data_IF_806023086151
#
_entry.id   IF_806023086151
#
_cell.length_a   1.000
_cell.length_b   1.000
_cell.length_c   1.000
_cell.angle_alpha   90.00
_cell.angle_beta   90.00
_cell.angle_gamma   90.00
#
_symmetry.space_group_name_H-M   'P 1'
#
loop_
_entity.id
_entity.type
_entity.pdbx_description
1 polymer ?
#
# COMPACT_ATOMS: atom_id res chain seq x y z
N UNK A 1 -13.40 -20.02 -3.88
CA UNK A 1 -13.17 -19.63 -2.26
C UNK A 1 -14.60 -20.47 -1.68
N UNK A 2 -14.28 -20.84 -0.46
CA UNK A 2 -15.53 -21.92 0.19
C UNK A 2 -16.81 -20.28 0.69
N UNK A 3 -17.61 -20.63 0.26
CA UNK A 3 -19.03 -19.61 0.85
C UNK A 3 -19.06 -18.54 0.49
N UNK A 4 -17.94 -17.72 -0.10
CA UNK A 4 -18.14 -16.02 -0.99
C UNK A 4 -19.02 -16.22 -1.60
N UNK A 5 -20.04 -14.59 -1.58
CA UNK A 5 -21.05 -14.73 -2.86
C UNK A 5 -20.81 -13.26 -3.32
N UNK A 6 -21.19 -13.14 -4.64
CA UNK A 6 -21.05 -12.15 -5.37
C UNK A 6 -19.94 -11.68 -5.90
N UNK A 7 -18.31 -11.90 -5.15
CA UNK A 7 -17.60 -11.28 -5.95
C UNK A 7 -17.14 -10.87 -8.05
N UNK A 8 -17.27 -10.19 -8.45
CA UNK A 8 -16.51 -10.08 -9.87
C UNK A 8 -15.70 -10.85 -10.08
N UNK A 9 -15.22 -11.95 -11.53
CA UNK A 9 -14.24 -12.43 -12.18
C UNK A 9 -12.92 -11.53 -11.62
N UNK A 10 -12.79 -10.31 -12.28
CA UNK A 10 -11.56 -10.06 -11.84
C UNK A 10 -10.88 -9.71 -10.24
N UNK A 11 -11.91 -9.69 -9.09
CA UNK A 11 -12.06 -9.33 -7.72
C UNK A 11 -11.33 -10.95 -7.56
N UNK A 12 -12.01 -12.07 -8.04
CA UNK A 12 -12.02 -13.90 -7.34
C UNK A 12 -10.23 -13.91 -8.62
N UNK A 13 -10.05 -13.35 -9.48
CA UNK A 13 -8.54 -13.66 -9.65
C UNK A 13 -7.71 -12.37 -9.44
N UNK A 14 -7.48 -11.59 -8.83
CA UNK A 14 -6.51 -10.63 -7.95
C UNK A 14 -6.73 -11.69 -6.21
N UNK A 15 -7.83 -12.09 -5.77
CA UNK A 15 -8.03 -12.52 -4.10
C UNK A 15 -6.84 -14.00 -4.64
N UNK A 16 -7.23 -14.69 -5.75
CA UNK A 16 -6.35 -15.85 -6.33
C UNK A 16 -4.79 -15.50 -5.98
N UNK A 17 -4.46 -14.92 -7.17
CA UNK A 17 -2.75 -14.02 -6.83
C UNK A 17 -2.13 -13.71 -5.57
N UNK A 18 -3.17 -13.53 -4.50
CA UNK A 18 -2.44 -12.90 -3.65
C UNK A 18 -2.67 -14.23 -2.41
N UNK A 19 -3.43 -14.69 -2.21
CA UNK A 19 -4.02 -15.93 -1.45
C UNK A 19 -2.82 -16.79 -1.94
N UNK A 20 -3.06 -17.97 -3.04
CA UNK A 20 -3.09 -19.08 -3.21
C UNK A 20 -1.09 -18.75 -3.05
N UNK A 21 -0.16 -17.66 -3.20
CA UNK A 21 0.83 -17.99 -2.52
C UNK A 21 1.63 -18.45 -1.38
N UNK A 22 0.07 -18.15 -0.31
CA UNK A 22 0.43 -17.77 0.72
C UNK A 22 0.21 -19.37 1.71
N UNK A 23 -0.38 -20.34 0.78
CA UNK A 23 -0.41 -22.26 0.90
C UNK A 23 -1.38 -21.92 2.43
N UNK A 24 -1.95 -20.90 2.43
CA UNK A 24 -2.92 -20.86 3.64
C UNK A 24 -4.81 -21.72 2.96
N UNK A 25 -4.75 -22.80 3.66
CA UNK A 25 -6.33 -23.47 3.75
C UNK A 25 -7.11 -22.39 4.14
N UNK A 26 -8.40 -22.11 4.08
CA UNK A 26 -9.19 -21.03 4.75
C UNK A 26 -10.11 -21.85 5.17
N UNK A 27 -11.20 -21.20 6.20
CA UNK A 27 -11.68 -21.92 7.58
C UNK A 27 -13.07 -21.91 6.50
N UNK A 28 -13.81 -23.43 6.42
CA UNK A 28 -14.86 -23.17 4.95
C UNK A 28 -16.54 -23.10 5.03
N UNK A 29 -16.44 -23.18 7.27
CA UNK A 29 -17.27 -22.23 7.71
C UNK A 29 -17.63 -20.85 7.65
N UNK A 30 -16.43 -20.26 6.91
CA UNK A 30 -16.36 -18.76 7.11
C UNK A 30 -16.85 -18.27 5.83
N UNK A 31 -17.68 -17.53 5.34
CA UNK A 31 -18.55 -16.98 4.37
C UNK A 31 -17.91 -15.05 4.31
N UNK A 32 -18.25 -14.78 3.02
CA UNK A 32 -17.73 -13.23 2.66
C UNK A 32 -18.66 -12.72 1.77
N UNK A 33 -19.68 -11.87 2.04
CA UNK A 33 -20.48 -11.28 1.02
C UNK A 33 -19.58 -10.15 0.45
N UNK A 34 -19.78 -9.74 -0.84
CA UNK A 34 -19.21 -8.61 -1.60
C UNK A 34 -20.37 -7.59 -2.20
N UNK A 35 -20.48 -6.20 -1.47
CA UNK A 35 -21.06 -5.44 -1.97
C UNK A 35 -20.69 -4.79 -2.71
N UNK A 36 -21.30 -5.17 -3.94
CA UNK A 36 -21.09 -4.09 -5.15
C UNK A 36 -21.49 -2.75 -5.46
N UNK A 37 -21.40 -1.80 -4.79
CA UNK A 37 -21.50 -0.62 -4.44
C UNK A 37 -20.57 0.01 -5.36
N UNK A 38 -21.26 1.15 -6.27
CA UNK A 38 -20.14 1.61 -7.04
C UNK A 38 -18.68 2.65 -6.49
N UNK A 39 -17.88 2.45 -7.22
CA UNK A 39 -16.83 3.51 -6.87
C UNK A 39 -16.76 4.47 -7.25
N UNK A 40 -15.57 5.46 -6.81
CA UNK A 40 -16.05 6.89 -7.20
C UNK A 40 -14.16 7.37 -7.33
N UNK A 41 -13.16 6.64 -8.11
CA UNK A 41 -11.82 6.50 -8.81
C UNK A 41 -12.34 6.59 -9.84
N UNK A 42 -12.05 7.38 -10.94
CA UNK A 42 -11.57 7.16 -12.34
C UNK A 42 -10.62 7.21 -12.46
N UNK A 43 -10.04 5.80 -12.63
CA UNK A 43 -9.01 4.95 -13.00
C UNK A 43 -8.95 4.28 -13.96
N UNK A 44 -8.08 3.90 -14.87
CA UNK A 44 -7.86 2.48 -15.95
C UNK A 44 -7.22 1.96 -15.20
N UNK A 45 -6.68 1.33 -14.34
CA UNK A 45 -6.93 0.31 -13.00
C UNK A 45 -7.67 -0.21 -12.32
N UNK A 46 -8.13 -0.65 -11.61
CA UNK A 46 -9.26 -1.42 -10.96
C UNK A 46 -9.27 -1.32 -9.51
N UNK A 47 -8.48 0.02 -8.90
CA UNK A 47 -8.60 -0.14 -7.90
C UNK A 47 -9.31 -0.36 -6.88
N UNK A 48 -10.55 -0.38 -7.21
CA UNK A 48 -11.43 -0.91 -6.09
C UNK A 48 -11.59 -2.44 -5.64
N UNK A 49 -11.67 -3.17 -6.54
CA UNK A 49 -11.55 -4.29 -6.86
C UNK A 49 -10.40 -5.31 -6.58
N UNK A 50 -9.17 -4.78 -6.68
CA UNK A 50 -7.93 -4.68 -5.94
C UNK A 50 -8.29 -4.62 -4.59
N UNK A 51 -8.52 -3.60 -4.23
CA UNK A 51 -8.97 -3.28 -2.94
C UNK A 51 -9.77 -4.27 -2.13
N UNK A 52 -10.49 -4.39 -2.58
CA UNK A 52 -12.03 -5.69 -2.43
C UNK A 52 -11.30 -7.00 -2.25
N UNK A 53 -10.24 -7.00 -2.77
CA UNK A 53 -9.78 -8.54 -3.12
C UNK A 53 -8.66 -8.67 -1.94
N UNK A 54 -7.69 -7.42 -2.00
CA UNK A 54 -7.15 -7.74 -0.45
C UNK A 54 -7.70 -7.09 0.62
N UNK A 55 -8.42 -6.72 1.01
CA UNK A 55 -9.08 -6.50 2.03
C UNK A 55 -9.92 -7.67 2.34
N UNK A 56 -10.35 -8.70 1.26
CA UNK A 56 -11.29 -9.63 1.60
C UNK A 56 -10.10 -11.01 1.94
N UNK A 57 -9.07 -10.93 1.51
CA UNK A 57 -7.76 -11.92 1.82
C UNK A 57 -7.66 -11.77 3.40
N UNK A 58 -7.36 -10.44 3.73
CA UNK A 58 -7.34 -10.09 4.89
C UNK A 58 -8.01 -10.47 6.03
N UNK A 59 -9.28 -10.26 5.73
CA UNK A 59 -10.61 -10.74 6.31
C UNK A 59 -11.09 -12.58 6.44
N UNK A 60 -10.37 -13.14 5.52
CA UNK A 60 -10.72 -14.54 5.65
C UNK A 60 -9.63 -15.06 6.54
N UNK A 61 -8.07 -14.57 5.96
CA UNK A 61 -7.33 -15.54 6.71
C UNK A 61 -7.29 -15.14 8.35
N UNK A 62 -7.53 -13.97 8.84
CA UNK A 62 -8.70 -12.96 10.22
C UNK A 62 -9.14 -14.41 10.66
N UNK A 63 -10.51 -14.58 9.98
CA UNK A 63 -11.50 -15.58 10.24
C UNK A 63 -10.81 -16.97 10.59
N UNK A 64 -10.09 -17.30 9.79
CA UNK A 64 -9.48 -18.67 10.04
C UNK A 64 -8.73 -18.86 11.17
N UNK A 65 -8.06 -17.47 11.32
CA UNK A 65 -6.99 -17.65 12.71
C UNK A 65 -7.92 -17.42 13.72
N UNK A 66 -8.86 -16.87 13.83
CA UNK A 66 -10.12 -16.97 14.90
C UNK A 66 -10.54 -18.11 15.20
N UNK A 67 -11.22 -19.17 14.10
CA UNK A 67 -11.62 -20.29 14.10
C UNK A 67 -10.96 -21.49 14.66
N UNK A 68 -9.07 -21.16 14.04
CA UNK A 68 -8.28 -22.25 14.74
C UNK A 68 -8.16 -21.86 16.41
N UNK A 69 -8.35 -20.93 16.91
CA UNK A 69 -8.36 -20.09 17.82
C UNK A 69 -9.30 -20.87 18.80
N UNK A 70 -10.52 -21.13 18.67
CA UNK A 70 -11.82 -21.53 18.89
C UNK A 70 -12.92 -20.58 19.23
N UNK A 71 -12.77 -18.88 18.20
CA UNK A 71 -13.87 -18.40 17.98
C UNK A 71 -14.89 -18.46 17.17
N UNK A 72 -15.10 -19.37 16.93
CA UNK A 72 -16.00 -20.13 15.44
C UNK A 72 -15.38 -19.75 14.49
N UNK A 73 -16.77 -19.85 13.63
CA UNK A 73 -16.60 -19.38 11.75
C UNK A 73 -17.50 -18.21 12.01
N UNK A 74 -17.24 -17.15 10.63
CA UNK A 74 -17.58 -16.01 10.93
C UNK A 74 -18.68 -15.55 9.87
N UNK A 75 -19.16 -14.82 9.73
CA UNK A 75 -20.05 -14.24 7.95
C UNK A 75 -19.40 -12.79 7.92
N UNK A 76 -18.67 -12.59 7.09
CA UNK A 76 -17.89 -11.23 6.16
C UNK A 76 -19.07 -10.43 5.30
N UNK A 77 -18.90 -9.24 6.09
CA UNK A 77 -19.58 -8.28 4.80
C UNK A 77 -18.43 -7.21 3.74
N UNK A 78 -18.50 -7.64 3.27
CA UNK A 78 -17.09 -6.12 2.53
C UNK A 78 -17.79 -5.36 1.34
N UNK A 79 -17.65 -3.84 1.73
CA UNK A 79 -18.61 -3.47 0.63
C UNK A 79 -17.46 -2.50 -0.43
N UNK A 80 -17.33 -2.74 -2.03
CA UNK A 80 -16.21 -2.50 -2.77
C UNK A 80 -16.15 -1.24 -2.99
N UNK A 81 -16.84 -0.06 -2.26
CA UNK A 81 -16.80 1.33 -2.28
C UNK A 81 -15.70 1.43 -1.06
N UNK A 82 -16.23 1.22 0.12
CA UNK A 82 -15.75 0.96 0.94
C UNK A 82 -13.99 0.57 1.05
N UNK A 83 -14.18 -0.37 0.40
CA UNK A 83 -12.74 -1.21 -0.25
C UNK A 83 -11.54 -0.24 -0.65
N UNK A 84 -12.19 0.00 -1.82
CA UNK A 84 -11.24 1.71 -2.40
C UNK A 84 -11.34 2.79 -1.66
N UNK A 85 -12.01 2.92 -1.15
CA UNK A 85 -11.73 4.47 -0.22
C UNK A 85 -10.36 4.27 0.95
N UNK A 86 -10.59 2.91 1.52
CA UNK A 86 -9.39 2.66 2.38
C UNK A 86 -7.86 2.81 1.76
N UNK A 87 -8.12 2.93 0.51
CA UNK A 87 -6.50 2.64 -0.07
C UNK A 87 -6.23 4.17 -0.08
N UNK A 88 -6.58 5.38 0.03
CA UNK A 88 -6.32 6.81 0.76
C UNK A 88 -7.24 7.02 1.84
N UNK A 89 -7.15 6.23 2.52
CA UNK A 89 -8.00 6.67 4.18
C UNK A 89 -8.28 8.05 4.54
N UNK A 90 -6.54 8.55 4.64
CA UNK A 90 -5.87 9.75 5.00
C UNK A 90 -6.67 10.95 4.66
N UNK A 91 -6.89 10.94 3.51
CA UNK A 91 -7.52 11.92 2.34
C UNK A 91 -9.68 11.90 3.24
N UNK A 92 -9.49 11.00 3.99
CA UNK A 92 -10.94 10.97 4.58
C UNK A 92 -11.08 11.03 6.07
N UNK A 93 -10.10 11.28 6.74
CA UNK A 93 -9.62 11.84 8.33
C UNK A 93 -10.23 12.70 8.43
N UNK A 94 -11.56 13.16 9.63
CA UNK A 94 -11.72 14.62 9.94
C UNK A 94 -11.71 14.42 11.26
N UNK A 95 -11.10 15.84 11.91
CA UNK A 95 -10.70 15.90 13.08
C UNK A 95 -11.45 17.16 13.67
N UNK A 96 -13.06 17.50 14.42
CA UNK A 96 -14.02 18.75 14.73
C UNK A 96 -14.53 18.76 13.79
N UNK A 97 -14.95 17.91 12.35
CA UNK A 97 -15.44 18.20 11.19
C UNK A 97 -14.79 18.90 10.13
N UNK A 98 -13.37 19.00 10.96
CA UNK A 98 -12.25 19.47 9.63
C UNK A 98 -11.21 18.50 8.94
N UNK A 99 -11.31 18.35 7.26
CA UNK A 99 -10.65 17.58 7.10
C UNK A 99 -8.94 17.44 7.61
N UNK A 100 -8.36 16.65 8.06
CA UNK A 100 -6.70 16.80 8.40
C UNK A 100 -5.90 17.15 6.57
N UNK A 101 -5.17 18.46 6.78
CA UNK A 101 -4.60 18.90 5.66
C UNK A 101 -3.19 17.82 5.39
N UNK A 102 -3.85 16.90 4.21
CA UNK A 102 -2.44 16.39 4.01
C UNK A 102 -1.68 17.44 2.28
N UNK A 103 -1.45 18.70 2.90
CA UNK A 103 -0.90 19.52 1.77
C UNK A 103 0.98 19.22 1.74
N UNK A 104 1.32 18.68 2.97
CA UNK A 104 2.90 18.26 2.90
C UNK A 104 3.28 17.01 1.87
N UNK A 105 2.26 16.65 1.27
CA UNK A 105 2.39 15.29 0.19
C UNK A 105 2.37 16.27 -0.93
N UNK A 106 1.50 17.51 -1.11
CA UNK A 106 1.28 18.17 -1.84
C UNK A 106 2.02 19.33 -2.59
N UNK A 107 3.14 19.30 -2.94
CA UNK A 107 4.35 20.24 -2.71
C UNK A 107 4.46 20.28 -4.27
N UNK A 108 4.80 21.74 -5.10
CA UNK A 108 5.36 21.41 -6.53
C UNK A 108 6.49 20.77 -6.74
N UNK A 109 7.32 20.27 -5.78
CA UNK A 109 8.68 19.05 -6.62
C UNK A 109 7.64 17.60 -6.25
N UNK A 110 6.71 17.26 -5.92
CA UNK A 110 5.74 15.86 -5.55
C UNK A 110 5.04 16.22 -6.95
N UNK A 111 5.15 15.89 -8.21
CA UNK A 111 4.58 16.07 -9.18
C UNK A 111 5.40 15.43 -10.73
N UNK A 112 4.09 15.43 -11.69
CA UNK A 112 4.70 15.41 -12.93
C UNK A 112 5.74 16.26 -14.15
N UNK A 113 6.61 16.03 -14.66
CA UNK A 113 7.49 17.06 -15.13
C UNK A 113 7.51 16.49 -16.79
N UNK A 114 7.17 17.10 -17.77
CA UNK A 114 7.83 16.85 -19.24
C UNK A 114 9.79 16.69 -19.09
N UNK A 115 10.04 16.27 -20.04
CA UNK A 115 11.48 16.22 -19.87
C UNK A 115 11.67 16.23 -21.37
N UNK A 116 12.69 16.67 -21.82
CA UNK A 116 13.32 17.15 -23.11
C UNK A 116 13.53 16.30 -24.18
N UNK A 117 13.06 14.73 -23.79
CA UNK A 117 12.74 14.16 -24.97
C UNK A 117 11.01 13.94 -24.96
N UNK A 118 9.94 14.48 -24.22
CA UNK A 118 9.14 14.55 -24.62
C UNK A 118 7.82 13.52 -24.17
N UNK A 119 8.81 13.09 -22.51
CA UNK A 119 8.55 11.98 -21.67
C UNK A 119 8.30 12.79 -20.87
N UNK A 120 7.69 12.14 -19.79
CA UNK A 120 7.41 12.56 -18.23
C UNK A 120 8.20 11.82 -17.32
N UNK A 121 8.53 12.39 -16.20
CA UNK A 121 8.87 11.78 -14.99
C UNK A 121 7.88 12.47 -13.69
N UNK A 122 7.68 11.42 -12.67
CA UNK A 122 7.21 11.96 -11.47
C UNK A 122 8.46 12.23 -10.55
N UNK A 123 8.76 12.91 -9.54
CA UNK A 123 9.36 13.50 -8.24
C UNK A 123 8.87 13.38 -6.83
N UNK A 124 9.41 12.54 -6.27
CA UNK A 124 8.46 13.05 -4.78
C UNK A 124 9.79 13.41 -3.60
N UNK A 125 9.07 14.69 -3.64
CA UNK A 125 9.18 15.71 -2.76
C UNK A 125 8.44 15.65 -2.03
N UNK A 126 7.84 14.92 -1.21
CA UNK A 126 7.35 14.82 -0.11
C UNK A 126 8.34 14.88 1.55
N UNK A 127 9.54 14.31 1.38
CA UNK A 127 10.37 14.52 2.39
C UNK A 127 11.46 15.68 2.00
N UNK A 128 11.97 16.11 3.23
CA UNK A 128 13.02 17.21 3.07
C UNK A 128 14.05 16.92 2.23
N UNK A 129 15.01 16.07 2.62
CA UNK A 129 16.41 15.40 2.24
C UNK A 129 15.75 15.48 0.55
N UNK A 130 14.57 14.43 -0.07
CA UNK A 130 14.08 14.17 -1.45
C UNK A 130 13.84 15.74 -2.25
N UNK A 131 13.51 16.37 -1.58
CA UNK A 131 12.74 17.66 -1.67
C UNK A 131 14.02 18.23 -2.36
N UNK A 132 14.86 18.99 -1.25
CA UNK A 132 15.85 19.91 -1.25
C UNK A 132 17.09 19.03 -2.39
N UNK A 133 17.32 17.46 -2.38
CA UNK A 133 17.85 17.09 -3.21
C UNK A 133 17.52 17.17 -4.57
N UNK A 134 16.24 16.92 -5.00
CA UNK A 134 16.18 17.10 -6.46
C UNK A 134 16.37 18.71 -6.84
N UNK A 135 15.47 19.80 -6.02
CA UNK A 135 15.76 21.42 -6.28
C UNK A 135 17.37 21.55 -6.39
N UNK A 136 18.47 20.93 -5.26
CA UNK A 136 19.91 21.30 -6.16
C UNK A 136 20.01 20.42 -7.04
N UNK A 137 20.05 19.11 -6.93
CA UNK A 137 20.22 18.34 -8.76
C UNK A 137 20.11 19.40 -9.87
N UNK A 138 18.51 19.99 -10.20
CA UNK A 138 17.73 20.47 -10.80
C UNK A 138 18.72 22.47 -11.04
N UNK A 139 19.46 22.54 -9.65
CA UNK A 139 19.30 24.22 -9.45
C UNK A 139 18.45 24.87 -10.03
N UNK A 140 16.93 24.62 -9.25
CA UNK A 140 15.77 25.59 -9.79
C UNK A 140 15.35 26.00 -8.62
N UNK A 141 14.49 27.01 -8.38
CA UNK A 141 13.69 27.83 -7.70
C UNK A 141 12.70 26.21 -7.47
N UNK A 142 12.31 26.66 -6.65
CA UNK A 142 11.28 25.35 -6.14
C UNK A 142 9.57 25.22 -5.81
N UNK A 143 9.59 26.23 -7.41
CA UNK A 143 8.14 26.58 -8.00
C UNK A 143 8.55 25.49 -8.78
N UNK A 144 6.68 25.31 -9.36
CA UNK A 144 6.33 24.50 -10.29
C UNK A 144 7.19 24.95 -11.98
N UNK A 145 6.79 25.91 -12.35
CA UNK A 145 7.77 26.49 -13.42
C UNK A 145 9.10 26.20 -13.43
N UNK A 146 9.61 26.42 -12.38
CA UNK A 146 11.12 26.83 -12.39
C UNK A 146 11.76 25.13 -12.04
N UNK A 147 10.83 24.23 -11.79
CA UNK A 147 11.12 22.98 -11.93
C UNK A 147 10.90 22.10 -13.02
N UNK A 148 9.27 22.83 -13.86
CA UNK A 148 9.37 22.21 -15.27
C UNK A 148 10.20 22.49 -16.47
N UNK A 149 10.51 23.56 -16.21
CA UNK A 149 11.75 24.25 -16.89
C UNK A 149 13.27 23.56 -16.37
N UNK A 150 13.63 23.45 -15.47
CA UNK A 150 14.69 22.84 -15.03
C UNK A 150 14.98 21.61 -16.20
N UNK A 151 13.69 20.26 -15.66
CA UNK A 151 13.40 18.75 -16.29
C UNK A 151 13.39 18.95 -17.87
N UNK A 152 13.46 20.05 -18.34
CA UNK A 152 13.62 20.19 -19.94
C UNK A 152 14.69 20.06 -20.70
N UNK A 153 15.43 20.09 -19.69
CA UNK A 153 17.04 20.37 -19.92
C UNK A 153 17.73 18.70 -19.47
N UNK A 154 16.74 17.61 -19.75
CA UNK A 154 17.43 16.61 -19.27
C UNK A 154 16.54 15.17 -20.07
N UNK A 155 16.87 14.52 -20.78
CA UNK A 155 16.40 13.44 -21.27
C UNK A 155 15.95 12.03 -20.10
N UNK A 156 14.76 11.62 -20.26
CA UNK A 156 14.30 11.28 -19.41
C UNK A 156 15.02 10.37 -18.39
N UNK A 157 15.64 9.26 -19.28
CA UNK A 157 16.21 8.21 -18.70
C UNK A 157 17.72 8.74 -17.98
N UNK A 158 18.17 9.15 -18.56
CA UNK A 158 19.56 9.84 -17.98
C UNK A 158 19.47 10.98 -16.29
N UNK A 159 17.90 11.59 -16.35
CA UNK A 159 17.34 12.07 -15.26
C UNK A 159 16.81 11.17 -14.11
N UNK A 160 16.58 10.01 -14.99
CA UNK A 160 16.20 8.78 -13.58
C UNK A 160 17.24 8.17 -13.06
N UNK A 161 18.36 7.90 -13.89
CA UNK A 161 19.38 7.90 -13.20
C UNK A 161 20.50 8.03 -12.61
N UNK A 162 20.63 9.51 -13.07
CA UNK A 162 21.44 10.28 -12.14
C UNK A 162 20.83 10.78 -10.93
N UNK A 163 19.66 10.64 -10.53
CA UNK A 163 18.84 11.19 -9.46
C UNK A 163 18.69 9.80 -9.04
N UNK A 164 18.56 8.57 -9.02
CA UNK A 164 18.58 7.63 -8.56
C UNK A 164 20.01 7.21 -7.89
N UNK A 165 21.34 7.67 -8.81
CA UNK A 165 22.57 7.73 -8.27
C UNK A 165 22.43 8.49 -7.11
N UNK A 166 21.80 9.44 -6.84
CA UNK A 166 22.24 10.36 -5.55
C UNK A 166 21.24 9.76 -4.52
N UNK A 167 20.55 8.83 -4.28
CA UNK A 167 19.20 8.40 -3.76
C UNK A 167 18.11 8.87 -3.59
N UNK A 168 17.98 10.16 -4.68
CA UNK A 168 16.53 10.73 -5.00
C UNK A 168 15.74 10.13 -5.50
N UNK A 169 14.35 10.23 -5.51
CA UNK A 169 13.65 9.35 -5.59
C UNK A 169 12.48 10.00 -6.79
N UNK A 170 12.90 9.56 -8.22
CA UNK A 170 12.17 9.55 -9.88
C UNK A 170 11.77 8.55 -10.14
N UNK A 171 10.88 8.53 -10.80
CA UNK A 171 10.51 7.50 -11.78
C UNK A 171 10.15 8.10 -13.36
N UNK A 172 10.33 7.51 -14.35
CA UNK A 172 9.59 7.74 -15.68
C UNK A 172 8.55 6.92 -15.91
N UNK A 173 7.48 8.01 -16.02
CA UNK A 173 6.07 7.38 -16.36
C UNK A 173 6.15 6.73 -17.42
N UNK A 174 5.69 5.05 -17.64
CA UNK A 174 5.85 4.65 -18.41
C UNK A 174 4.08 3.98 -18.23
N UNK A 175 4.18 3.30 -20.16
CA UNK A 175 2.77 2.46 -20.00
C UNK A 175 2.75 1.20 -20.10
N UNK A 176 2.13 0.10 -19.73
CA UNK A 176 1.83 -1.47 -19.34
C UNK A 176 3.15 -1.47 -20.09
N UNK A 177 2.95 -1.41 -21.56
CA UNK A 177 3.53 -2.42 -22.21
C UNK A 177 5.29 -2.36 -22.63
N UNK A 178 5.81 -0.84 -21.92
CA UNK A 178 6.76 -0.68 -21.97
C UNK A 178 7.64 -0.66 -20.75
N UNK A 179 6.47 -0.82 -19.27
CA UNK A 179 6.77 -1.12 -18.23
C UNK A 179 7.21 -2.73 -18.10
N UNK A 180 6.45 -3.70 -18.72
CA UNK A 180 6.18 -5.17 -18.83
C UNK A 180 7.58 -5.53 -20.02
N UNK A 181 8.20 -4.30 -20.63
CA UNK A 181 9.20 -4.67 -21.54
C UNK A 181 10.50 -3.77 -20.85
N UNK A 182 10.85 -3.44 -19.92
CA UNK A 182 11.76 -2.93 -18.76
C UNK A 182 12.43 -3.81 -18.29
N UNK A 183 13.50 -4.12 -17.65
CA UNK A 183 14.18 -5.06 -17.03
C UNK A 183 13.55 -5.81 -16.00
N UNK A 184 12.55 -5.13 -14.49
CA UNK A 184 12.46 -4.82 -13.73
C UNK A 184 10.94 -5.28 -14.20
N UNK A 185 10.12 -4.99 -14.95
CA UNK A 185 8.95 -5.64 -15.39
C UNK A 185 9.41 -7.11 -15.73
N UNK A 186 10.05 -7.38 -16.68
CA UNK A 186 10.44 -8.69 -17.27
C UNK A 186 11.30 -9.69 -15.96
N UNK A 187 11.66 -9.37 -14.91
CA UNK A 187 11.88 -9.95 -13.96
C UNK A 187 10.75 -10.39 -12.96
N UNK A 188 9.91 -9.27 -13.03
CA UNK A 188 9.06 -9.57 -12.16
C UNK A 188 7.34 -10.18 -12.38
N UNK A 189 7.18 -10.95 -13.84
CA UNK A 189 6.31 -12.07 -14.72
C UNK A 189 5.88 -12.83 -13.80
N UNK A 190 6.82 -13.48 -13.41
CA UNK A 190 6.37 -14.87 -13.17
C UNK A 190 7.20 -15.22 -11.35
N UNK A 191 6.84 -13.63 -10.84
CA UNK A 191 6.97 -13.48 -9.13
C UNK A 191 6.12 -13.52 -8.78
N UNK A 192 5.68 -14.32 -7.22
CA UNK A 192 3.82 -14.19 -7.01
C UNK A 192 4.02 -12.66 -6.19
N UNK A 193 2.59 -12.38 -6.42
CA UNK A 193 2.46 -11.17 -5.21
C UNK A 193 3.10 -11.02 -4.01
N UNK A 194 3.07 -12.20 -3.20
CA UNK A 194 3.57 -12.47 -1.84
C UNK A 194 4.52 -13.58 -1.76
N UNK A 195 5.72 -13.17 -1.47
CA UNK A 195 7.12 -14.66 -1.28
C UNK A 195 6.79 -14.73 -0.04
N UNK A 196 7.08 -15.86 0.47
CA UNK A 196 6.75 -16.61 1.74
C UNK A 196 8.64 -17.25 2.41
N UNK A 197 9.71 -17.01 2.64
CA UNK A 197 10.40 -17.12 3.02
C UNK A 197 10.66 -17.66 4.36
N UNK A 198 11.37 -19.00 4.71
CA UNK A 198 11.56 -19.60 5.65
C UNK A 198 12.98 -19.18 6.32
N UNK A 199 13.26 -18.52 7.56
CA UNK A 199 14.45 -17.92 7.81
C UNK A 199 14.77 -18.85 8.87
N UNK A 200 14.37 -19.67 9.20
CA UNK A 200 14.93 -20.45 10.41
C UNK A 200 14.40 -21.83 10.49
N UNK A 201 14.81 -23.42 11.30
CA UNK A 201 14.10 -23.98 11.50
C UNK A 201 13.86 -24.77 13.30
N UNK A 202 13.66 -23.34 13.80
CA UNK A 202 12.96 -23.56 15.29
C UNK A 202 11.46 -23.73 15.08
N UNK A 203 11.17 -24.24 16.65
CA UNK A 203 9.73 -24.53 16.87
C UNK A 203 8.92 -23.92 16.61
N UNK A 204 7.89 -24.53 16.14
CA UNK A 204 6.63 -23.44 16.28
C UNK A 204 5.98 -23.41 17.27
N UNK A 205 5.74 -22.09 17.59
CA UNK A 205 4.64 -21.41 18.94
C UNK A 205 3.73 -21.07 18.20
N UNK A 206 2.70 -22.22 19.24
CA UNK A 206 1.11 -22.36 18.49
C UNK A 206 0.60 -21.27 19.54
N UNK A 207 -0.64 -20.43 18.60
CA UNK A 207 -1.79 -19.34 19.47
C UNK A 207 -1.85 -20.01 20.47
N UNK A 208 -2.49 -19.68 21.37
CA UNK A 208 -3.32 -19.31 22.43
C UNK A 208 -4.80 -19.55 22.27
N UNK A 209 -5.50 -20.13 22.02
CA UNK A 209 -6.93 -20.26 22.50
C UNK A 209 -7.45 -19.67 23.40
N UNK A 210 -7.26 -19.57 24.37
CA UNK A 210 -7.57 -17.90 25.49
C UNK A 210 -7.48 -16.57 25.21
N UNK A 211 -8.25 -16.06 24.45
CA UNK A 211 -8.83 -15.02 23.68
C UNK A 211 -10.01 -14.78 23.13
N UNK A 212 -10.15 -13.19 22.98
CA UNK A 212 -11.50 -12.51 22.67
C UNK A 212 -11.37 -12.26 20.99
N UNK A 213 -9.94 -12.36 20.74
CA UNK A 213 -10.01 -11.49 19.04
C UNK A 213 -9.09 -12.13 18.49
N UNK A 214 -9.40 -12.64 17.24
CA UNK A 214 -8.13 -13.79 16.35
C UNK A 214 -7.00 -13.38 16.47
N UNK A 215 -6.33 -11.95 16.66
CA UNK A 215 -5.34 -11.57 16.79
C UNK A 215 -4.83 -11.15 18.35
N UNK A 216 -5.54 -11.71 18.90
CA UNK A 216 -4.92 -11.13 20.76
C UNK A 216 -3.78 -11.84 21.25
N UNK A 217 -2.98 -11.41 22.43
CA UNK A 217 -1.93 -11.67 22.45
C UNK A 217 -0.45 -11.82 21.02
N UNK A 218 -1.23 -11.57 20.14
CA UNK A 218 0.02 -11.65 19.49
C UNK A 218 0.71 -9.96 19.32
N UNK A 219 2.03 -9.98 19.70
CA UNK A 219 3.13 -8.85 19.73
C UNK A 219 3.52 -8.54 18.06
N UNK A 220 3.11 -7.22 17.91
CA UNK A 220 3.91 -6.70 17.12
C UNK A 220 4.74 -5.86 16.79
N UNK A 221 6.12 -5.65 16.48
CA UNK A 221 7.06 -4.79 16.34
C UNK A 221 6.87 -3.86 15.03
N UNK A 222 6.25 -3.17 14.44
CA UNK A 222 6.22 -2.31 13.53
C UNK A 222 7.12 -0.89 13.53
N UNK A 223 8.22 -1.31 12.47
CA UNK A 223 9.21 -0.09 12.06
C UNK A 223 9.23 0.63 10.71
N UNK A 224 8.16 -0.48 10.04
CA UNK A 224 8.01 0.79 8.47
C UNK A 224 7.65 2.16 8.38
N UNK A 225 8.51 2.99 7.66
CA UNK A 225 8.07 4.61 7.89
C UNK A 225 6.71 5.30 8.30
N UNK A 226 6.61 4.85 7.07
CA UNK A 226 4.70 5.78 6.49
C UNK A 226 3.88 4.65 6.30
N UNK A 227 2.86 5.20 6.13
CA UNK A 227 1.70 4.65 5.65
C UNK A 227 1.36 3.13 5.70
N UNK A 228 2.01 1.95 4.75
CA UNK A 228 1.80 1.05 3.95
C UNK A 228 1.90 0.23 5.33
N UNK A 229 3.28 0.16 5.94
CA UNK A 229 3.59 -0.88 7.26
C UNK A 229 3.04 -0.36 8.38
N UNK A 230 2.40 0.83 8.82
CA UNK A 230 1.61 1.74 9.91
C UNK A 230 0.76 1.09 9.92
N UNK A 231 -0.25 0.79 8.30
CA UNK A 231 -1.70 0.60 8.38
C UNK A 231 -1.47 -1.00 8.26
N UNK A 232 -0.64 -1.67 8.11
CA UNK A 232 -0.46 -3.07 8.36
C UNK A 232 -1.04 -3.55 9.88
N UNK A 233 0.13 -2.35 10.67
CA UNK A 233 0.15 -2.53 12.37
C UNK A 233 -1.32 -1.86 12.21
N UNK A 234 -1.96 -1.08 11.94
CA UNK A 234 -3.40 -0.83 12.74
C UNK A 234 -4.20 -1.69 12.44
N UNK A 235 -4.18 -2.48 11.09
CA UNK A 235 -5.29 -3.77 10.84
C UNK A 235 -5.11 -4.75 11.36
N UNK A 236 -3.69 -5.32 11.98
CA UNK A 236 -3.61 -5.85 13.01
C UNK A 236 -3.84 -5.75 14.38
N UNK A 237 -3.66 -4.63 14.72
CA UNK A 237 -4.22 -4.20 16.06
C UNK A 237 -5.54 -4.25 16.26
N UNK A 238 -6.47 -3.87 15.40
CA UNK A 238 -8.02 -4.01 14.71
C UNK A 238 -8.46 -5.17 15.18
N UNK A 239 -7.91 -6.14 15.41
CA UNK A 239 -7.95 -7.13 15.22
C UNK A 239 -6.87 -8.31 16.80
N UNK A 240 -6.65 -7.20 17.28
CA UNK A 240 -6.49 -7.35 18.63
C UNK A 240 -5.27 -7.78 19.17
N UNK A 241 -4.15 -7.49 18.23
CA UNK A 241 -2.97 -7.90 18.40
C UNK A 241 -1.84 -6.24 19.06
N UNK A 242 -1.21 -6.61 20.22
CA UNK A 242 -0.10 -6.09 20.65
C UNK A 242 0.82 -5.16 19.73
N UNK A 243 0.10 -3.87 19.15
CA UNK A 243 0.83 -3.71 17.87
C UNK A 243 2.28 -2.21 18.87
N UNK A 244 3.82 -2.79 18.42
CA UNK A 244 4.66 -1.21 18.61
C UNK A 244 5.16 -1.11 17.39
N UNK A 245 4.91 0.54 17.33
CA UNK A 245 5.30 1.04 16.13
C UNK A 245 5.97 1.76 16.97
N UNK A 246 7.74 1.61 16.35
CA UNK A 246 9.05 2.00 16.36
C UNK A 246 9.39 2.84 15.25
N UNK A 247 10.17 4.18 15.68
CA UNK A 247 10.44 4.84 14.51
C UNK A 247 11.73 5.10 14.88
N UNK A 248 12.08 5.99 13.96
CA UNK A 248 13.63 6.44 14.37
C UNK A 248 13.54 7.68 14.75
N UNK A 249 13.68 9.17 15.65
CA UNK A 249 13.58 10.47 16.78
C UNK A 249 13.92 11.29 15.23
N UNK A 250 14.58 11.05 14.18
CA UNK A 250 15.24 12.14 13.85
C UNK A 250 14.71 11.92 11.69
N UNK A 251 13.66 11.36 11.89
CA UNK A 251 12.72 11.19 10.62
C UNK A 251 11.93 12.49 10.44
N UNK A 252 11.62 13.03 9.01
CA UNK A 252 10.55 13.64 8.51
C UNK A 252 9.19 13.23 9.19
N UNK A 253 8.38 13.80 9.48
CA UNK A 253 6.97 13.39 10.11
C UNK A 253 5.66 14.19 9.31
N UNK A 254 4.91 13.22 8.34
CA UNK A 254 4.02 13.73 7.58
C UNK A 254 2.79 13.08 8.53
N UNK A 255 2.44 14.12 9.35
CA UNK A 255 1.30 14.31 10.58
C UNK A 255 0.28 13.40 9.94
N UNK A 256 -0.42 14.15 8.71
CA UNK A 256 -1.69 13.11 8.47
C UNK A 256 -1.71 11.77 8.22
N UNK A 257 -0.57 11.19 8.03
CA UNK A 257 -0.37 9.64 7.41
C UNK A 257 -0.42 9.28 9.11
N UNK A 258 0.39 10.06 10.13
CA UNK A 258 0.77 9.04 11.68
C UNK A 258 -0.80 9.07 11.94
N UNK A 259 -0.89 10.64 11.92
CA UNK A 259 -2.54 10.08 13.03
C UNK A 259 -3.64 9.19 12.16
N UNK A 260 -3.78 8.93 11.39
CA UNK A 260 -4.68 7.91 10.50
C UNK A 260 -4.12 6.13 10.37
N UNK A 261 -2.76 6.33 10.88
CA UNK A 261 -2.19 4.95 10.76
C UNK A 261 -1.96 4.48 12.15
N UNK A 262 -1.44 5.19 13.05
CA UNK A 262 -0.99 5.33 14.12
C UNK A 262 0.57 5.59 14.43
#
# INVERSE_FOLDING_TARGET
>A
MPGSTNWNATQQQMFHEISDPLGITYDPGSTLDVVQEPGYIDSPIETHDFATAALGALGMATATIGKMRGLGSQKLRLDRRHAGLMLNSVAYHFQEGWQLDISPVHTPVNNFFETKDGRHVVYNGAYTKLREGILKFLNCVGDHDGIAAATMRFDAQDLEDQLSELGLCSAIVRDKEEWLGHPQGRALVDVPVIELTKIGDGERVPLSDDVFRPLGKVRVLEFARVLAGPTVGRNLADQGADVVHGRHPYLDHILPFEVETG
#
